data_IF_938919084538
#
_entry.id   IF_938919084538
#
_cell.length_a   1.000
_cell.length_b   1.000
_cell.length_c   1.000
_cell.angle_alpha   90.00
_cell.angle_beta   90.00
_cell.angle_gamma   90.00
#
_symmetry.space_group_name_H-M   'P 1'
#
loop_
_entity.id
_entity.type
_entity.pdbx_description
1 polymer ?
#
# COMPACT_ATOMS: atom_id res chain seq x y z
N UNK A 1 -0.51 21.64 16.01
CA UNK A 1 -0.41 20.19 15.19
C UNK A 1 0.87 20.20 15.11
N UNK A 2 2.14 19.84 15.66
CA UNK A 2 3.28 19.35 15.32
C UNK A 2 3.30 18.36 14.15
N UNK A 3 3.87 18.82 13.03
CA UNK A 3 4.72 18.12 11.96
C UNK A 3 5.83 17.57 12.37
N UNK A 4 6.28 16.43 11.80
CA UNK A 4 7.52 16.08 12.10
C UNK A 4 8.69 16.71 11.16
N UNK A 5 10.00 16.81 11.49
CA UNK A 5 10.66 17.23 10.99
C UNK A 5 10.65 16.78 9.55
N UNK A 6 11.11 17.30 8.19
CA UNK A 6 11.46 16.68 7.07
C UNK A 6 13.23 15.87 7.19
N UNK A 7 12.73 15.06 6.55
CA UNK A 7 14.30 13.70 6.97
C UNK A 7 14.45 14.33 5.24
N UNK A 8 15.45 14.94 4.68
CA UNK A 8 16.32 14.71 3.53
C UNK A 8 17.02 13.29 3.22
N UNK A 9 16.67 12.48 3.26
CA UNK A 9 16.86 10.88 2.90
C UNK A 9 16.37 9.87 1.83
N UNK A 10 16.84 9.27 1.40
CA UNK A 10 16.21 8.27 0.62
C UNK A 10 15.39 6.92 1.70
N UNK A 11 13.93 7.44 1.10
CA UNK A 11 13.17 6.54 2.14
C UNK A 11 13.53 5.11 1.99
N UNK A 12 14.06 4.20 0.92
CA UNK A 12 13.77 3.03 0.60
C UNK A 12 15.27 2.59 1.65
N UNK A 13 15.63 3.40 2.44
CA UNK A 13 16.64 2.69 3.18
C UNK A 13 16.22 1.97 4.15
N UNK A 14 17.13 0.67 4.54
CA UNK A 14 16.65 0.02 5.98
C UNK A 14 16.85 1.14 7.21
N UNK A 15 17.83 1.46 7.34
CA UNK A 15 18.90 2.34 8.18
C UNK A 15 17.67 3.46 8.91
N UNK A 16 17.13 4.42 7.46
CA UNK A 16 16.46 5.00 7.39
C UNK A 16 14.81 4.58 8.10
N UNK A 17 14.74 3.85 7.43
CA UNK A 17 13.25 2.94 7.94
C UNK A 17 13.08 2.62 9.09
N UNK A 18 14.57 2.16 9.77
CA UNK A 18 14.42 1.71 11.13
C UNK A 18 14.61 2.86 12.50
N UNK A 19 15.05 3.87 11.54
CA UNK A 19 15.34 5.71 12.53
C UNK A 19 13.75 5.80 12.63
N UNK A 20 13.04 6.17 11.46
CA UNK A 20 11.36 6.57 11.35
C UNK A 20 10.90 5.64 12.11
N UNK A 21 10.47 4.55 12.61
CA UNK A 21 10.28 3.50 13.36
C UNK A 21 10.50 3.66 14.54
N UNK A 22 11.29 3.84 14.83
CA UNK A 22 11.86 4.28 16.33
C UNK A 22 11.72 5.71 16.92
N UNK A 23 11.46 6.36 15.90
CA UNK A 23 10.96 7.42 16.03
C UNK A 23 9.50 7.90 16.72
N UNK A 24 8.87 7.58 15.53
CA UNK A 24 7.44 7.33 15.73
C UNK A 24 7.22 6.77 17.07
N UNK A 25 7.76 5.27 17.47
CA UNK A 25 7.31 4.86 18.20
C UNK A 25 7.69 5.51 19.48
N UNK A 26 8.61 6.07 19.76
CA UNK A 26 9.12 7.01 21.02
C UNK A 26 7.70 8.04 20.99
N UNK A 27 7.75 8.30 19.65
CA UNK A 27 6.54 9.76 20.29
C UNK A 27 4.69 9.72 19.95
N UNK A 28 4.69 7.95 20.08
CA UNK A 28 3.79 7.56 20.33
C UNK A 28 3.07 7.54 22.03
N UNK A 29 4.43 7.12 22.07
CA UNK A 29 4.85 6.17 23.92
C UNK A 29 4.74 7.52 24.67
N UNK A 30 5.45 8.58 23.89
CA UNK A 30 5.42 9.87 24.96
C UNK A 30 3.97 10.50 24.72
N UNK A 31 3.38 10.80 23.81
CA UNK A 31 1.65 10.98 23.57
C UNK A 31 1.09 9.98 24.28
N UNK A 32 0.64 9.24 24.56
CA UNK A 32 -0.04 8.25 24.69
C UNK A 32 0.51 7.00 25.24
N UNK A 33 1.10 6.69 26.42
CA UNK A 33 1.84 5.80 27.03
C UNK A 33 0.85 4.41 26.36
N UNK A 34 2.06 3.38 26.23
CA UNK A 34 0.51 2.04 26.05
C UNK A 34 0.20 2.02 24.52
N UNK A 35 0.08 3.19 23.45
CA UNK A 35 -0.50 2.93 22.40
C UNK A 35 0.28 2.09 21.00
N UNK A 36 -0.32 1.23 20.99
CA UNK A 36 1.17 0.97 19.45
C UNK A 36 0.97 1.76 18.38
N UNK A 37 1.86 2.31 17.81
CA UNK A 37 2.33 2.94 16.86
C UNK A 37 1.67 2.31 15.11
N UNK A 38 1.30 3.10 14.62
CA UNK A 38 0.69 2.02 13.41
C UNK A 38 1.25 2.93 12.17
N UNK A 39 2.01 2.05 11.39
CA UNK A 39 2.91 2.85 9.70
C UNK A 39 2.08 2.52 8.90
N UNK A 40 1.60 3.25 7.79
CA UNK A 40 0.91 3.09 6.54
C UNK A 40 1.95 3.04 5.93
N UNK A 41 2.23 2.37 5.03
CA UNK A 41 3.25 2.61 3.73
C UNK A 41 2.59 1.82 2.34
N UNK A 42 2.89 2.25 1.31
CA UNK A 42 3.35 1.38 0.18
C UNK A 42 3.74 0.25 0.11
N UNK A 43 3.86 -0.95 -0.92
CA UNK A 43 4.17 -2.46 -0.70
C UNK A 43 5.72 -2.34 -0.56
N UNK A 44 6.37 -1.72 -0.92
CA UNK A 44 8.28 -1.78 -0.93
C UNK A 44 8.18 -1.27 0.55
N UNK A 45 7.64 -0.26 0.89
CA UNK A 45 8.05 0.15 2.38
C UNK A 45 7.46 -0.75 3.11
N UNK A 46 6.28 -0.93 3.03
CA UNK A 46 5.52 -2.61 4.18
C UNK A 46 7.01 -3.55 4.18
N UNK A 47 7.32 -3.68 3.09
CA UNK A 47 8.03 -5.29 3.14
C UNK A 47 9.33 -5.37 4.17
N UNK A 48 9.65 -4.08 3.31
CA UNK A 48 10.78 -3.52 4.42
C UNK A 48 10.66 -2.94 5.87
N UNK A 49 9.77 -2.58 6.19
CA UNK A 49 9.19 -2.54 7.92
C UNK A 49 8.78 -4.00 8.43
N UNK A 50 8.24 -4.66 7.70
CA UNK A 50 8.24 -6.25 7.90
C UNK A 50 9.27 -6.86 8.26
N UNK A 51 10.48 -6.66 7.47
CA UNK A 51 11.77 -7.38 7.59
C UNK A 51 12.56 -7.00 9.00
N UNK A 52 12.23 -5.53 8.96
CA UNK A 52 12.72 -5.03 10.24
C UNK A 52 12.01 -5.31 11.77
N UNK A 53 10.78 -5.43 11.40
CA UNK A 53 9.99 -5.57 12.45
C UNK A 53 10.57 -7.17 12.98
N UNK A 54 10.77 -8.01 11.99
CA UNK A 54 11.56 -9.51 12.34
C UNK A 54 12.61 -9.53 12.72
N UNK A 55 13.56 -8.68 12.40
CA UNK A 55 14.89 -8.64 12.66
C UNK A 55 15.13 -7.81 14.19
N UNK A 56 14.31 -7.41 14.71
CA UNK A 56 13.97 -6.32 15.78
C UNK A 56 12.59 -6.67 16.74
N UNK A 57 12.52 -7.77 16.99
CA UNK A 57 10.95 -8.01 17.66
C UNK A 57 10.79 -7.67 18.92
N UNK A 58 11.99 -7.71 19.47
CA UNK A 58 11.92 -7.04 21.16
C UNK A 58 11.23 -5.31 21.10
N UNK A 59 11.98 -3.97 19.71
CA UNK A 59 11.92 -2.91 19.81
C UNK A 59 10.53 -2.97 19.37
N UNK A 60 10.16 -3.71 18.48
CA UNK A 60 8.59 -3.29 17.41
C UNK A 60 7.69 -4.17 17.60
N UNK A 61 8.28 -5.64 17.83
CA UNK A 61 6.74 -6.74 17.82
C UNK A 61 5.51 -5.95 18.51
N UNK A 62 5.38 -5.88 19.68
CA UNK A 62 4.48 -5.15 20.34
C UNK A 62 3.83 -3.69 20.16
N UNK A 63 4.80 -2.60 19.92
CA UNK A 63 5.04 -1.36 19.69
C UNK A 63 4.56 -0.73 18.55
N UNK A 64 4.74 -1.65 17.61
CA UNK A 64 4.95 -1.18 16.21
C UNK A 64 3.94 -2.12 15.05
N UNK A 65 2.78 -1.49 14.64
CA UNK A 65 1.68 -2.41 13.33
C UNK A 65 1.94 -1.54 12.01
N UNK A 66 2.79 -2.56 11.53
CA UNK A 66 3.21 -2.22 9.88
C UNK A 66 1.49 -2.35 9.17
N UNK A 67 1.39 -1.73 7.94
CA UNK A 67 0.14 -1.47 7.57
C UNK A 67 0.61 -0.87 5.80
N UNK A 68 -0.14 -1.75 5.22
CA UNK A 68 0.01 -2.14 3.60
C UNK A 68 -1.19 -0.95 3.38
N UNK A 69 -0.96 0.42 2.74
CA UNK A 69 -1.80 1.49 2.19
C UNK A 69 -2.96 0.50 1.50
N UNK A 70 -4.23 1.21 1.64
CA UNK A 70 -5.49 0.14 1.21
C UNK A 70 -5.80 0.38 -0.36
N UNK A 71 -5.04 1.65 -0.82
CA UNK A 71 -5.15 1.53 -2.66
C UNK A 71 -4.16 0.96 -3.20
N UNK A 72 -2.93 0.33 -2.54
CA UNK A 72 -2.03 -0.61 -3.06
C UNK A 72 -2.57 -2.09 -2.94
N UNK A 73 -3.11 -2.39 -1.95
CA UNK A 73 -4.10 -3.43 -1.82
C UNK A 73 -5.23 -3.65 -2.69
N UNK A 74 -5.61 -2.72 -2.92
CA UNK A 74 -6.67 -2.16 -3.97
C UNK A 74 -6.07 -2.89 -5.20
N UNK A 75 -4.95 -2.28 -5.68
CA UNK A 75 -4.17 -1.76 -7.11
C UNK A 75 -3.94 -3.57 -7.83
N UNK A 76 -3.70 -4.21 -6.45
CA UNK A 76 -2.92 -5.92 -6.25
C UNK A 76 -4.33 -6.28 -6.53
N UNK A 77 -5.32 -6.24 -5.60
CA UNK A 77 -6.58 -6.54 -6.20
C UNK A 77 -7.36 -6.87 -7.48
N UNK A 78 -7.01 -5.73 -8.10
CA UNK A 78 -7.82 -5.25 -9.57
C UNK A 78 -7.05 -5.85 -9.98
N UNK A 79 -5.57 -5.84 -9.94
CA UNK A 79 -4.41 -6.89 -11.22
C UNK A 79 -4.92 -8.32 -11.27
N UNK A 80 -5.23 -8.71 -9.99
CA UNK A 80 -5.49 -9.86 -10.23
C UNK A 80 -6.64 -10.41 -10.52
N UNK A 81 -7.68 -9.84 -10.42
CA UNK A 81 -9.02 -9.36 -11.06
C UNK A 81 -9.16 -9.58 -12.45
N UNK A 82 -8.05 -8.67 -13.05
CA UNK A 82 -7.77 -8.53 -14.36
C UNK A 82 -7.71 -9.69 -15.20
N UNK A 83 -6.02 -10.08 -14.26
CA UNK A 83 -5.72 -11.47 -14.87
C UNK A 83 -6.52 -12.75 -14.89
N UNK A 84 -7.45 -12.53 -13.84
CA UNK A 84 -8.47 -14.06 -13.88
C UNK A 84 -9.66 -13.88 -15.11
N UNK A 85 -10.31 -12.60 -15.42
CA UNK A 85 -10.72 -12.11 -16.51
C UNK A 85 -10.53 -12.37 -17.62
N UNK A 86 -9.16 -12.15 -18.26
CA UNK A 86 -8.35 -11.87 -19.34
C UNK A 86 -8.57 -13.17 -20.56
N UNK A 87 -9.28 -13.59 -21.63
CA UNK A 87 -9.15 -13.91 -22.27
C UNK A 87 -10.69 -14.89 -22.05
N UNK A 88 -11.24 -14.53 -21.21
CA UNK A 88 -12.71 -15.13 -20.50
C UNK A 88 -13.88 -14.75 -21.59
N UNK A 89 -13.63 -13.51 -22.66
CA UNK A 89 -15.20 -12.78 -23.38
C UNK A 89 -15.03 -11.62 -22.06
N UNK A 90 -15.01 -11.50 -21.18
CA UNK A 90 -15.51 -10.34 -20.23
C UNK A 90 -15.32 -8.78 -21.19
N UNK A 91 -14.00 -9.34 -21.66
CA UNK A 91 -13.50 -7.62 -22.39
C UNK A 91 -14.24 -7.37 -23.34
N UNK A 92 -14.76 -8.64 -24.06
CA UNK A 92 -15.74 -8.38 -25.13
C UNK A 92 -17.19 -7.98 -24.45
N UNK A 93 -17.38 -8.15 -23.47
CA UNK A 93 -19.00 -7.70 -23.28
C UNK A 93 -18.94 -6.31 -22.60
N UNK A 94 -17.60 -6.05 -22.10
CA UNK A 94 -17.69 -4.74 -21.49
C UNK A 94 -18.26 -3.98 -22.55
N UNK A 95 -16.51 -4.20 -23.90
CA UNK A 95 -16.98 -3.61 -25.20
C UNK A 95 -18.17 -3.50 -25.82
N UNK A 96 -18.87 -4.50 -26.15
CA UNK A 96 -19.94 -4.46 -27.19
C UNK A 96 -21.50 -4.11 -26.16
N UNK A 97 -21.25 -4.14 -25.05
CA UNK A 97 -22.27 -3.29 -23.66
C UNK A 97 -21.86 -1.62 -24.02
N UNK A 98 -21.32 -0.89 -24.66
CA UNK A 98 -20.87 -0.08 -24.65
C UNK A 98 -20.57 1.14 -23.79
N UNK A 99 -20.13 -0.23 -22.13
CA UNK A 99 -19.45 0.73 -21.17
C UNK A 99 -18.03 1.43 -21.26
N UNK A 100 -17.70 0.81 -22.44
CA UNK A 100 -15.92 1.62 -22.29
C UNK A 100 -15.79 1.29 -24.02
N UNK A 101 -14.35 1.58 -24.61
CA UNK A 101 -13.98 1.70 -25.84
C UNK A 101 -12.71 0.10 -25.14
N UNK A 102 -12.12 -0.84 -26.40
CA UNK A 102 -11.32 -1.61 -25.95
C UNK A 102 -10.12 -1.16 -25.41
N UNK A 103 -9.59 0.16 -25.90
CA UNK A 103 -8.47 0.89 -24.95
C UNK A 103 -8.71 0.75 -24.13
N UNK A 104 -9.95 1.42 -23.42
CA UNK A 104 -10.27 1.72 -22.10
C UNK A 104 -10.28 0.50 -21.39
N UNK A 105 -10.96 -0.32 -22.02
CA UNK A 105 -11.14 -2.15 -21.23
C UNK A 105 -9.96 -2.44 -21.08
N UNK A 106 -9.28 -2.28 -22.10
CA UNK A 106 -7.58 -2.96 -21.63
C UNK A 106 -7.05 -2.55 -20.61
N UNK A 107 -6.66 -0.94 -20.39
CA UNK A 107 -6.43 0.30 -19.55
C UNK A 107 -6.86 -0.46 -17.93
N UNK A 108 -8.59 -0.38 -17.74
CA UNK A 108 -8.62 -0.94 -17.01
C UNK A 108 -8.32 -2.70 -15.52
N UNK A 109 -8.66 -3.07 -17.24
CA UNK A 109 -7.59 -4.75 -16.86
C UNK A 109 -6.38 -4.68 -16.01
N UNK A 110 -5.67 -3.89 -16.86
CA UNK A 110 -4.11 -3.39 -16.72
C UNK A 110 -3.87 -2.72 -15.37
N UNK A 111 -5.13 -1.95 -14.43
CA UNK A 111 -5.12 -1.50 -13.59
C UNK A 111 -3.92 -0.12 -13.75
N UNK A 112 -4.04 0.10 -14.82
CA UNK A 112 -3.50 1.57 -15.25
C UNK A 112 -4.03 2.88 -15.05
N UNK A 113 -5.37 2.64 -14.76
CA UNK A 113 -6.66 3.79 -14.48
C UNK A 113 -7.79 3.29 -13.18
N UNK A 114 -6.97 3.07 -12.22
CA UNK A 114 -7.46 3.18 -10.98
C UNK A 114 -9.34 3.13 -10.43
N UNK A 115 -9.57 4.70 -10.91
CA UNK A 115 -10.79 5.36 -10.73
C UNK A 115 -12.23 4.46 -11.94
N UNK A 116 -11.33 4.24 -12.89
CA UNK A 116 -12.29 3.74 -14.39
C UNK A 116 -12.43 2.01 -13.79
N UNK A 117 -11.73 1.72 -13.20
CA UNK A 117 -11.91 -0.09 -12.37
C UNK A 117 -12.82 0.26 -11.90
N UNK A 118 -12.83 0.74 -10.76
CA UNK A 118 -13.27 1.01 -9.33
C UNK A 118 -15.62 0.81 -10.54
N UNK A 119 -15.91 2.16 -11.23
CA UNK A 119 -16.64 1.83 -12.13
C UNK A 119 -17.11 0.70 -13.22
N UNK A 120 -16.49 -0.15 -13.77
CA UNK A 120 -16.37 -0.59 -14.56
C UNK A 120 -16.43 -2.46 -13.70
N UNK A 121 -16.24 -2.53 -12.77
CA UNK A 121 -16.06 -4.09 -11.55
C UNK A 121 -16.88 -3.26 -10.50
#
# INVERSE_FOLDING_TARGET
MSLFPLIDYKSSTVELQHHLMKLTVEYTQYLNPGQIDVGCSDQALYALQKTIQWAYPKLFGETYFAFMGGLHVEQAALVCIGQLITGSGMDDIVTNASLDTVGLTTAVCDVNNIKKARYTM
#
